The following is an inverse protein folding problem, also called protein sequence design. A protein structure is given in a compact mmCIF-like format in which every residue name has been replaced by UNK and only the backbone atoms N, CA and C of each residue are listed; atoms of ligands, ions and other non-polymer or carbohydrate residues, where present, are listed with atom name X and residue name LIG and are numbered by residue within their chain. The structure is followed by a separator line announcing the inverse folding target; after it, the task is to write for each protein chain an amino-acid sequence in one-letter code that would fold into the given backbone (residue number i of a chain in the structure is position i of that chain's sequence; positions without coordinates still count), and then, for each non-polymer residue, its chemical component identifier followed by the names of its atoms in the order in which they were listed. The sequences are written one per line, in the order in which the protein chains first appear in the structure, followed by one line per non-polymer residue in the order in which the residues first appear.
data_IF_338146776901
#
_entry.id   IF_338146776901
#
_cell.length_a   1.000
_cell.length_b   1.000
_cell.length_c   1.000
_cell.angle_alpha   90.00
_cell.angle_beta   90.00
_cell.angle_gamma   90.00
#
_symmetry.space_group_name_H-M   'P 1'
#
loop_
_entity.id
_entity.type
_entity.pdbx_description
1 polymer ?
#
# COMPACT_ATOMS: atom_id res chain seq x y z
N UNK A 1 -3.72 -11.92 -2.79
CA UNK A 1 -4.13 -13.25 -3.00
C UNK A 1 -2.87 -14.07 -2.32
N UNK A 2 -2.49 -15.39 -2.54
CA UNK A 2 -1.63 -16.33 -1.82
C UNK A 2 -1.00 -17.30 -2.45
N UNK A 3 0.14 -17.53 -2.56
CA UNK A 3 1.06 -18.49 -3.42
C UNK A 3 1.18 -19.57 -1.96
N UNK A 4 1.24 -20.44 -1.77
CA UNK A 4 1.43 -21.38 -0.90
C UNK A 4 3.19 -21.81 -1.17
N UNK A 5 3.52 -21.85 0.07
CA UNK A 5 5.45 -22.16 0.10
C UNK A 5 5.57 -23.41 -0.53
N UNK A 6 5.16 -24.07 -0.10
CA UNK A 6 5.40 -25.74 -1.15
C UNK A 6 4.57 -25.63 -2.52
N UNK A 7 4.02 -24.87 -2.49
CA UNK A 7 3.67 -24.68 -4.26
C UNK A 7 2.26 -25.30 -4.43
N UNK A 8 1.18 -25.92 -3.52
CA UNK A 8 0.40 -26.80 -3.32
C UNK A 8 -0.81 -26.63 -2.48
N UNK A 9 -0.21 -26.96 -1.05
CA UNK A 9 -1.38 -26.23 -0.33
C UNK A 9 -0.52 -25.67 0.55
N UNK A 10 -1.29 -25.38 2.10
CA UNK A 10 -0.63 -24.63 3.26
C UNK A 10 -0.06 -25.26 4.18
N UNK A 11 0.06 -26.03 4.22
CA UNK A 11 0.77 -27.15 5.21
C UNK A 11 2.74 -26.55 5.35
N UNK A 12 3.21 -26.16 4.25
CA UNK A 12 4.07 -25.04 4.68
C UNK A 12 4.69 -23.93 4.55
N UNK A 13 3.00 -22.65 5.04
CA UNK A 13 2.59 -21.79 5.09
C UNK A 13 2.83 -21.15 3.29
N UNK A 14 1.97 -19.46 3.65
CA UNK A 14 2.23 -19.24 2.31
C UNK A 14 2.61 -17.44 2.04
N UNK A 15 3.00 -17.48 0.92
CA UNK A 15 3.16 -15.72 0.76
C UNK A 15 1.94 -15.13 0.11
N UNK A 16 2.26 -13.34 0.59
CA UNK A 16 1.26 -12.63 0.06
C UNK A 16 1.49 -12.32 -1.86
N UNK A 17 1.00 -12.25 -2.22
CA UNK A 17 1.07 -11.79 -3.89
C UNK A 17 -0.02 -11.25 -4.37
N UNK A 18 0.86 -10.43 -5.62
CA UNK A 18 -0.84 -9.04 -5.89
C UNK A 18 -0.84 -10.10 -7.28
N UNK A 19 -2.52 -10.65 -7.41
CA UNK A 19 -3.47 -11.41 -8.70
C UNK A 19 -4.62 -10.19 -9.34
N UNK A 20 -4.49 -10.23 -10.23
CA UNK A 20 -5.86 -10.19 -11.05
C UNK A 20 -7.31 -10.19 -11.34
N UNK A 21 -8.16 -10.12 -11.08
CA UNK A 21 -9.49 -10.68 -12.00
C UNK A 21 -10.03 -9.76 -12.68
N UNK A 22 -10.86 -10.48 -14.15
CA UNK A 22 -11.19 -9.62 -14.88
C UNK A 22 -12.91 -9.60 -14.48
N UNK A 23 -13.59 -8.32 -14.61
CA UNK A 23 -14.99 -8.37 -14.09
C UNK A 23 -15.80 -8.98 -15.36
N UNK A 24 -17.02 -10.17 -15.38
CA UNK A 24 -17.08 -10.79 -16.37
C UNK A 24 -18.35 -9.57 -17.21
N UNK A 25 -19.01 -8.45 -16.47
CA UNK A 25 -19.81 -7.83 -16.68
C UNK A 25 -20.29 -6.22 -16.24
N UNK A 26 -20.81 -5.63 -16.20
CA UNK A 26 -20.72 -4.00 -16.34
C UNK A 26 -21.09 -4.02 -14.81
N UNK A 27 -22.22 -5.14 -14.47
CA UNK A 27 -22.49 -4.48 -12.85
C UNK A 27 -21.80 -5.46 -11.59
N UNK A 28 -20.16 -5.79 -12.35
CA UNK A 28 -19.56 -6.70 -11.32
C UNK A 28 -20.22 -7.90 -10.58
N UNK A 29 -20.83 -8.30 -11.07
CA UNK A 29 -21.49 -9.28 -10.38
C UNK A 29 -20.72 -10.98 -10.25
N UNK A 30 -19.82 -10.94 -10.72
CA UNK A 30 -18.99 -11.70 -11.14
C UNK A 30 -17.17 -11.55 -12.02
N UNK A 31 -16.49 -12.27 -11.49
CA UNK A 31 -14.80 -11.90 -12.44
C UNK A 31 -14.30 -13.36 -12.61
N UNK A 32 -13.29 -13.74 -13.75
CA UNK A 32 -12.33 -14.24 -14.02
C UNK A 32 -11.29 -14.04 -13.23
N UNK A 33 -10.86 -15.22 -12.68
CA UNK A 33 -9.32 -14.84 -12.48
C UNK A 33 -8.43 -14.76 -13.56
N UNK A 34 -7.33 -14.01 -13.57
CA UNK A 34 -6.02 -13.93 -14.71
C UNK A 34 -4.67 -14.35 -13.92
N UNK A 35 -4.79 -14.77 -12.65
CA UNK A 35 -3.82 -14.95 -11.70
C UNK A 35 -2.59 -14.16 -11.09
N UNK A 36 -1.76 -14.77 -10.88
CA UNK A 36 -0.27 -13.96 -10.13
C UNK A 36 -0.18 -12.83 -11.14
N UNK A 37 0.14 -11.01 -10.80
CA UNK A 37 0.69 -10.04 -11.69
C UNK A 37 1.99 -10.08 -11.16
N UNK A 38 2.47 -9.90 -9.81
CA UNK A 38 3.37 -9.52 -8.79
C UNK A 38 3.76 -10.38 -7.85
N UNK A 39 4.87 -11.36 -7.89
CA UNK A 39 5.42 -12.69 -7.32
C UNK A 39 6.16 -11.66 -5.93
N UNK A 40 5.88 -12.21 -4.95
CA UNK A 40 6.04 -11.73 -3.18
C UNK A 40 8.06 -12.06 -3.16
N UNK A 41 9.32 -11.43 -3.62
CA UNK A 41 10.69 -11.41 -3.26
C UNK A 41 10.71 -11.95 -1.52
N UNK A 42 10.55 -13.36 -1.78
CA UNK A 42 11.07 -13.73 -0.35
C UNK A 42 12.00 -14.01 0.73
N UNK A 43 13.14 -13.17 0.17
CA UNK A 43 14.47 -12.86 0.18
C UNK A 43 14.28 -11.20 0.88
N UNK A 44 12.98 -10.39 0.27
CA UNK A 44 13.00 -9.01 0.48
C UNK A 44 12.39 -8.84 1.23
N UNK A 45 10.96 -9.76 1.88
CA UNK A 45 9.98 -9.50 2.76
C UNK A 45 10.00 -9.79 4.02
N UNK A 46 9.16 -9.52 4.71
CA UNK A 46 8.93 -10.57 6.22
C UNK A 46 7.41 -11.00 6.17
N UNK A 47 6.63 -11.34 4.72
CA UNK A 47 4.72 -11.78 4.99
C UNK A 47 4.17 -10.94 4.83
N UNK A 48 4.50 -10.01 5.10
CA UNK A 48 3.27 -8.86 5.02
C UNK A 48 3.64 -8.19 3.53
N UNK A 49 3.16 -8.34 2.50
CA UNK A 49 3.34 -8.05 1.46
C UNK A 49 1.54 -8.16 0.69
N UNK A 50 0.65 -6.28 0.43
CA UNK A 50 -0.69 -6.66 0.73
C UNK A 50 -1.58 -5.23 0.65
N UNK A 51 -2.53 -5.41 0.01
CA UNK A 51 -3.31 -4.13 -0.14
C UNK A 51 -3.13 -3.44 -1.71
N UNK A 52 -3.24 -3.71 -2.71
CA UNK A 52 -2.71 -2.65 -3.97
C UNK A 52 -3.97 -1.61 -4.19
N UNK A 53 -2.95 -0.47 -3.94
CA UNK A 53 -4.07 0.81 -4.41
C UNK A 53 -3.09 1.35 -6.17
N UNK A 54 -3.82 1.17 -6.85
CA UNK A 54 -3.73 1.35 -8.38
C UNK A 54 -4.46 2.81 -8.82
N UNK A 55 -3.47 3.93 -9.38
CA UNK A 55 -3.62 4.62 -10.19
C UNK A 55 -2.95 4.67 -11.58
N UNK A 56 -3.64 5.51 -12.24
CA UNK A 56 -3.33 6.10 -13.63
C UNK A 56 -2.47 7.83 -13.42
N UNK A 57 -1.25 7.91 -14.23
CA UNK A 57 -0.77 9.15 -14.70
C UNK A 57 -0.16 9.08 -15.87
N UNK A 58 -0.75 9.59 -16.84
CA UNK A 58 -0.38 10.13 -18.20
C UNK A 58 -0.85 8.82 -18.97
N UNK A 59 0.01 8.16 -19.60
CA UNK A 59 -0.41 6.69 -20.15
C UNK A 59 0.21 5.50 -19.53
N UNK A 60 1.11 5.74 -18.28
CA UNK A 60 1.33 4.66 -17.04
C UNK A 60 0.24 4.65 -16.43
N UNK A 61 0.45 3.13 -15.88
CA UNK A 61 -0.09 2.73 -14.28
C UNK A 61 0.35 2.75 -13.24
N UNK A 62 0.43 3.15 -11.91
CA UNK A 62 0.96 2.74 -10.72
C UNK A 62 0.28 2.11 -10.19
N UNK A 63 1.45 1.05 -8.89
CA UNK A 63 0.22 0.65 -8.38
C UNK A 63 1.31 0.97 -6.98
N UNK A 64 0.90 0.51 -5.76
CA UNK A 64 1.43 0.86 -4.69
C UNK A 64 0.68 -0.10 -3.47
N UNK A 65 1.71 -0.90 -2.56
CA UNK A 65 1.14 -1.61 -1.83
C UNK A 65 2.13 -2.16 -0.61
N UNK A 66 0.96 -2.01 0.64
CA UNK A 66 1.94 -1.95 2.03
C UNK A 66 3.12 -3.31 1.88
N UNK A 67 4.21 -3.13 2.51
CA UNK A 67 5.45 -4.40 2.53
C UNK A 67 5.78 -3.97 3.96
N UNK A 68 6.06 -5.12 4.38
CA UNK A 68 7.59 -5.26 5.84
C UNK A 68 8.42 -5.67 5.09
N UNK A 69 9.57 -5.32 5.23
CA UNK A 69 10.65 -5.57 4.43
C UNK A 69 11.70 -6.37 5.50
N UNK A 70 12.24 -7.10 4.65
CA UNK A 70 12.98 -8.30 5.51
C UNK A 70 13.57 -7.97 7.29
N UNK A 71 13.95 -6.99 7.14
CA UNK A 71 14.47 -5.62 8.49
C UNK A 71 13.75 -5.42 8.97
N UNK A 72 12.21 -5.64 8.91
CA UNK A 72 10.93 -5.36 9.60
C UNK A 72 10.58 -4.15 9.35
N UNK A 73 10.55 -3.16 8.68
CA UNK A 73 10.40 -1.89 8.60
C UNK A 73 9.12 -1.90 7.23
N UNK A 74 8.04 -0.91 7.90
CA UNK A 74 6.84 -1.05 6.96
C UNK A 74 7.40 0.22 5.91
N UNK A 75 7.14 -0.47 4.92
CA UNK A 75 7.46 0.21 3.34
C UNK A 75 6.04 0.59 2.65
N UNK A 76 5.85 1.06 1.61
CA UNK A 76 5.20 0.88 0.62
C UNK A 76 6.10 0.88 -0.76
N UNK A 77 5.92 0.19 -1.46
CA UNK A 77 6.69 -0.14 -2.58
C UNK A 77 5.63 0.18 -4.43
N UNK A 78 6.47 0.90 -4.55
CA UNK A 78 5.96 1.41 -6.15
C UNK A 78 5.94 0.47 -7.46
N UNK A 79 5.17 0.17 -8.27
CA UNK A 79 5.64 -0.75 -9.27
C UNK A 79 4.78 0.18 -10.11
N UNK A 80 5.14 0.05 -11.91
CA UNK A 80 4.48 0.88 -12.95
C UNK A 80 4.02 -0.81 -14.11
N UNK A 81 3.10 -0.35 -14.84
CA UNK A 81 2.85 -0.74 -16.16
C UNK A 81 2.28 0.33 -17.00
N UNK A 82 2.21 -0.59 -17.99
CA UNK A 82 1.50 -0.07 -19.43
C UNK A 82 0.43 -0.79 -19.86
N UNK A 83 -0.01 -1.95 -19.33
CA UNK A 83 -0.89 -2.72 -19.52
C UNK A 83 -1.82 -3.50 -18.38
N UNK A 84 -1.25 -2.77 -17.16
CA UNK A 84 -1.95 -3.55 -16.09
C UNK A 84 -1.73 -5.32 -15.68
N UNK A 85 -1.10 -5.67 -16.43
CA UNK A 85 -0.41 -7.23 -16.26
C UNK A 85 0.69 -7.55 -16.08
N UNK A 86 1.59 -6.36 -16.98
CA UNK A 86 2.92 -6.75 -16.86
C UNK A 86 3.69 -5.65 -15.93
N UNK A 87 3.68 -5.75 -14.26
CA UNK A 87 4.25 -4.53 -13.40
C UNK A 87 6.25 -4.28 -13.09
N UNK A 88 6.36 -3.69 -13.47
CA UNK A 88 8.37 -3.44 -12.98
C UNK A 88 8.54 -2.57 -11.50
N UNK A 89 8.79 -2.97 -11.00
CA UNK A 89 9.32 -2.49 -9.54
C UNK A 89 10.30 -1.50 -9.87
N UNK A 90 9.92 -0.03 -9.26
CA UNK A 90 10.52 0.88 -9.46
C UNK A 90 11.41 1.26 -8.31
N UNK A 91 10.85 2.13 -7.35
CA UNK A 91 11.80 1.78 -5.97
C UNK A 91 10.58 1.62 -4.59
N UNK A 92 11.16 1.99 -3.21
CA UNK A 92 10.54 2.25 -1.90
C UNK A 92 9.52 3.39 -2.27
N UNK A 93 8.14 3.47 -2.78
CA UNK A 93 7.04 4.91 -2.70
C UNK A 93 7.73 5.45 -1.17
N UNK A 94 7.40 5.10 -0.41
CA UNK A 94 7.48 5.38 1.41
C UNK A 94 8.12 4.46 2.15
N UNK A 95 8.95 5.02 3.55
CA UNK A 95 9.35 4.22 4.27
C UNK A 95 8.75 4.92 5.56
N UNK A 96 8.01 4.52 6.89
CA UNK A 96 8.05 5.13 7.78
C UNK A 96 8.75 4.99 8.12
N UNK A 97 9.60 6.65 9.22
CA UNK A 97 10.47 6.79 10.32
C UNK A 97 10.44 5.86 10.77
N UNK A 98 9.36 5.67 12.01
CA UNK A 98 9.72 5.05 13.50
C UNK A 98 9.94 3.55 12.88
N UNK A 99 11.06 2.65 13.46
CA UNK A 99 11.46 1.75 13.40
C UNK A 99 10.65 0.86 13.81
N UNK A 100 9.99 1.27 14.59
CA UNK A 100 8.94 -0.10 15.70
C UNK A 100 7.95 0.04 14.66
N UNK A 101 7.73 0.80 13.71
CA UNK A 101 6.44 0.63 12.69
C UNK A 101 6.94 -0.67 11.38
N UNK A 102 6.40 -1.67 11.47
CA UNK A 102 6.83 -2.77 10.54
C UNK A 102 5.84 -3.02 9.47
N UNK A 103 4.75 -2.41 9.05
CA UNK A 103 3.96 -2.68 7.77
C UNK A 103 2.83 -1.33 7.86
N UNK A 104 2.92 -1.03 6.74
CA UNK A 104 1.97 -0.31 6.51
C UNK A 104 0.52 -0.69 5.64
N UNK A 105 -0.38 -0.66 6.33
CA UNK A 105 -1.64 -1.53 5.95
C UNK A 105 -2.55 -0.54 5.29
N UNK A 106 -3.51 -1.26 4.00
CA UNK A 106 -4.22 -0.49 3.49
C UNK A 106 -4.05 0.36 2.83
N UNK A 107 -2.43 1.28 2.11
CA UNK A 107 -2.17 1.87 1.68
C UNK A 107 -3.35 2.81 1.08
N UNK A 108 -3.02 4.03 0.76
CA UNK A 108 -4.22 4.59 -0.11
C UNK A 108 -2.88 5.76 -0.89
N UNK A 109 -3.01 6.18 -1.99
CA UNK A 109 -2.63 7.11 -2.37
C UNK A 109 -3.18 8.09 -3.60
N UNK A 110 -3.57 8.95 -3.65
CA UNK A 110 -3.92 10.14 -4.18
C UNK A 110 -4.05 11.49 -4.60
N UNK A 111 -4.19 12.48 -5.53
CA UNK A 111 -3.53 13.60 -5.65
C UNK A 111 -4.56 14.96 -4.86
N UNK A 112 -4.48 15.33 -4.33
CA UNK A 112 -5.60 16.70 -3.56
C UNK A 112 -4.67 18.11 -4.17
N UNK A 113 -5.76 19.08 -4.50
CA UNK A 113 -5.18 20.43 -4.63
C UNK A 113 -5.21 21.13 -3.33
N UNK A 114 -3.85 21.89 -2.99
CA UNK A 114 -4.21 22.93 -1.92
C UNK A 114 -4.87 24.22 -2.58
N UNK A 115 -5.35 25.21 -1.69
CA UNK A 115 -5.71 26.53 -1.55
C UNK A 115 -5.43 27.33 -2.67
N UNK A 116 -4.59 27.24 -2.81
CA UNK A 116 -3.47 27.83 -4.04
C UNK A 116 -3.34 27.12 -5.42
N UNK A 117 -4.25 25.77 -5.56
CA UNK A 117 -4.48 25.08 -6.83
C UNK A 117 -3.24 24.34 -7.10
N UNK A 118 -2.59 24.20 -6.21
CA UNK A 118 -1.36 23.08 -6.84
C UNK A 118 -1.55 21.88 -6.03
N UNK A 119 -1.19 21.02 -6.86
CA UNK A 119 -1.33 19.55 -6.61
C UNK A 119 -0.50 19.22 -5.87
N UNK A 120 -1.18 18.82 -4.95
CA UNK A 120 -0.44 17.65 -3.36
C UNK A 120 -1.09 16.28 -3.46
N UNK A 121 -0.29 15.39 -2.80
CA UNK A 121 -0.41 14.01 -2.58
C UNK A 121 -0.74 13.51 -1.49
N UNK A 122 -2.02 13.18 -1.36
CA UNK A 122 -2.05 12.25 0.47
C UNK A 122 -1.61 10.65 0.01
N UNK A 123 -0.96 10.28 1.49
CA UNK A 123 -0.03 9.00 1.59
C UNK A 123 -1.36 8.66 2.98
N UNK A 124 -2.63 7.98 2.79
CA UNK A 124 -2.70 7.25 3.69
C UNK A 124 -2.39 5.61 4.04
N UNK A 125 -2.45 5.06 5.36
CA UNK A 125 -1.91 3.74 5.93
C UNK A 125 -2.57 3.85 7.03
N UNK A 126 -2.74 2.52 7.27
CA UNK A 126 -2.63 1.65 8.74
C UNK A 126 -1.41 1.25 9.25
N UNK A 127 -0.52 2.28 10.32
CA UNK A 127 0.42 2.05 11.06
C UNK A 127 0.78 1.37 11.91
N UNK A 128 1.20 -0.27 11.78
CA UNK A 128 0.89 -1.47 12.69
C UNK A 128 2.03 -1.28 13.05
N UNK A 129 2.32 -1.30 14.77
CA UNK A 129 3.17 -1.54 15.53
C UNK A 129 3.46 0.00 16.03
N UNK A 130 2.99 0.64 15.91
CA UNK A 130 2.81 2.19 16.35
C UNK A 130 2.52 2.33 17.45
N UNK A 131 3.40 3.24 18.37
CA UNK A 131 3.44 3.15 19.64
C UNK A 131 2.25 4.62 20.51
N UNK A 132 1.55 4.55 21.23
CA UNK A 132 1.14 5.61 21.59
C UNK A 132 1.73 6.76 22.47
N UNK A 133 1.57 7.85 22.06
CA UNK A 133 2.59 8.93 22.31
C UNK A 133 1.58 10.15 23.14
N UNK A 134 1.45 9.85 24.79
CA UNK A 134 0.63 10.87 25.48
C UNK A 134 -0.65 10.20 24.92
N UNK A 135 -1.90 10.88 24.63
CA UNK A 135 -2.80 10.83 24.29
C UNK A 135 -3.12 10.62 22.79
N UNK A 136 -2.04 10.98 21.92
CA UNK A 136 -2.11 10.37 20.44
C UNK A 136 -1.83 8.78 20.71
N UNK A 137 -2.29 8.44 19.03
CA UNK A 137 -2.10 6.81 18.72
C UNK A 137 -1.93 6.07 19.80
N UNK A 138 -3.48 5.88 20.21
CA UNK A 138 -3.60 5.03 21.24
C UNK A 138 -4.53 3.16 20.75
N UNK A 139 -4.95 3.51 19.57
CA UNK A 139 -5.00 2.29 18.59
C UNK A 139 -4.16 1.36 18.35
N UNK A 140 -4.87 0.29 18.40
CA UNK A 140 -3.58 -0.56 18.14
C UNK A 140 -3.01 -0.33 16.72
N UNK A 141 -3.60 -0.14 15.49
CA UNK A 141 -3.13 0.20 14.26
C UNK A 141 -3.88 1.76 13.64
N UNK A 142 -3.10 2.70 14.00
CA UNK A 142 -3.59 4.04 14.09
C UNK A 142 -3.41 4.19 12.64
N UNK A 143 -4.65 4.77 11.81
CA UNK A 143 -5.06 4.72 10.46
C UNK A 143 -4.56 6.15 10.44
N UNK A 144 -3.93 6.79 9.23
CA UNK A 144 -3.50 8.19 8.97
C UNK A 144 -3.04 9.00 8.07
N UNK A 145 -2.63 10.27 7.83
CA UNK A 145 -2.25 10.80 6.42
C UNK A 145 -1.16 11.24 6.52
N UNK A 146 -0.26 11.58 5.44
CA UNK A 146 0.43 12.45 5.25
C UNK A 146 0.34 13.47 4.11
N UNK A 147 0.71 14.67 3.95
CA UNK A 147 0.20 15.38 2.67
C UNK A 147 1.79 15.77 2.42
N UNK A 148 2.26 15.97 1.22
CA UNK A 148 3.34 16.09 0.53
C UNK A 148 3.02 16.27 -1.05
N UNK A 149 4.33 15.33 -1.64
CA UNK A 149 4.84 15.74 -3.30
C UNK A 149 5.22 14.68 -3.69
N UNK A 150 4.80 14.36 -5.18
CA UNK A 150 5.31 12.79 -5.79
C UNK A 150 5.12 13.53 -7.00
N UNK A 151 5.80 13.04 -7.77
CA UNK A 151 6.39 13.23 -9.51
C UNK A 151 6.57 11.64 -10.21
N UNK A 152 5.44 11.13 -11.01
CA UNK A 152 5.49 9.87 -11.72
C UNK A 152 7.27 9.09 -11.14
N UNK A 153 7.43 7.85 -11.11
CA UNK A 153 8.68 7.01 -10.67
C UNK A 153 9.31 7.86 -9.67
N UNK A 154 8.71 8.57 -8.91
CA UNK A 154 10.12 9.15 -7.47
C UNK A 154 9.28 8.52 -6.52
N UNK A 155 10.17 8.59 -5.43
CA UNK A 155 9.24 8.80 -4.18
C UNK A 155 8.44 9.75 -3.46
N UNK A 156 7.75 9.87 -2.53
CA UNK A 156 7.00 10.77 -1.80
C UNK A 156 7.74 11.55 -0.79
N UNK A 157 7.39 12.47 -0.84
CA UNK A 157 8.14 13.69 -0.63
C UNK A 157 7.08 14.24 0.81
N UNK A 158 7.22 13.71 2.00
CA UNK A 158 6.06 14.39 2.75
C UNK A 158 6.53 16.11 3.36
N UNK A 159 5.28 16.57 3.67
CA UNK A 159 5.53 18.04 3.86
C UNK A 159 4.38 18.27 5.00
N UNK A 160 4.30 17.14 5.71
CA UNK A 160 3.18 17.29 7.19
C UNK A 160 4.01 15.81 7.64
N UNK A 161 3.00 15.86 9.22
CA UNK A 161 3.66 15.05 10.28
C UNK A 161 1.98 14.55 9.96
N UNK A 162 2.39 12.77 10.50
CA UNK A 162 1.24 11.99 10.04
C UNK A 162 0.26 12.71 11.57
N UNK A 163 -0.87 12.07 10.58
CA UNK A 163 -1.91 12.77 11.36
C UNK A 163 -3.47 11.51 11.27
N UNK A 164 -3.82 11.22 12.31
CA UNK A 164 -5.07 10.49 11.97
C UNK A 164 -6.01 10.96 11.50
N UNK A 165 -6.63 10.18 10.70
CA UNK A 165 -7.87 10.33 10.29
C UNK A 165 -9.17 10.47 10.89
N UNK A 166 -9.16 9.69 12.11
CA UNK A 166 -10.25 10.16 13.29
C UNK A 166 -10.05 9.89 14.26
N UNK A 167 -10.50 10.47 15.28
CA UNK A 167 -9.84 10.53 16.72
C UNK A 167 -10.88 9.66 17.97
N UNK A 168 -11.75 9.01 16.95
CA UNK A 168 -12.61 7.20 17.87
C UNK A 168 -11.33 6.32 17.62
N UNK A 169 -12.32 5.66 17.59
CA UNK A 169 -11.72 3.94 18.50
C UNK A 169 -11.98 2.74 17.16
N UNK A 170 -12.37 2.87 16.12
CA UNK A 170 -13.13 2.14 14.90
C UNK A 170 -12.74 2.68 13.57
N UNK A 171 -12.08 3.70 13.53
CA UNK A 171 -11.75 4.36 11.52
C UNK A 171 -10.60 3.28 11.67
N UNK A 172 -10.91 2.67 10.71
CA UNK A 172 -9.88 1.52 9.87
C UNK A 172 -9.74 1.46 8.63
N UNK A 173 -8.83 1.48 7.60
CA UNK A 173 -8.94 1.10 6.23
C UNK A 173 -9.53 2.05 5.55
N UNK A 174 -9.74 3.13 5.49
CA UNK A 174 -10.12 3.92 4.22
C UNK A 174 -9.49 4.14 3.29
N UNK A 175 -10.58 4.07 2.44
CA UNK A 175 -9.69 4.14 0.72
C UNK A 175 -10.49 5.06 0.09
N UNK A 176 -9.79 5.90 -1.15
CA UNK A 176 -10.28 6.87 -1.98
C UNK A 176 -11.27 6.49 -3.29
#
# INVERSE_FOLDING_TARGET
GHRWANGHDNTGGDWQVQMTALPDNDELTSATKQGMIIDCPTDKVDHHYRDPKVWKTGDTWYMTFGVSSADKRGQMWLFSSKDMVRWEYERVLFQHPDPDVFMLECPDFFPIKDKDGNEKWVIGFSAMGSKPSGFMNRNVNNAGYMIGTWEPGGEFKPETEFRLWDCGHNYYAPQS
#
